data_IF_367797820282
#
_entry.id   IF_367797820282
#
_cell.length_a   1.000
_cell.length_b   1.000
_cell.length_c   1.000
_cell.angle_alpha   90.00
_cell.angle_beta   90.00
_cell.angle_gamma   90.00
#
_symmetry.space_group_name_H-M   'P 1'
#
loop_
_entity.id
_entity.type
_entity.pdbx_description
1 polymer ?
#
# COMPACT_ATOMS: atom_id res chain seq x y z
N UNK A 1 -13.52 -10.53 12.09
CA UNK A 1 -13.62 -10.12 11.08
C UNK A 1 -13.38 -8.75 10.90
N UNK A 2 -12.09 -8.15 10.39
CA UNK A 2 -11.91 -7.06 10.64
C UNK A 2 -12.84 -5.90 9.13
N UNK A 3 -13.48 -5.04 9.52
CA UNK A 3 -14.30 -4.13 8.51
C UNK A 3 -13.42 -3.04 8.28
N UNK A 4 -12.85 -3.27 7.15
CA UNK A 4 -12.09 -2.23 6.21
C UNK A 4 -12.91 -0.77 6.09
N UNK A 5 -14.44 -1.01 6.26
CA UNK A 5 -15.26 0.42 5.86
C UNK A 5 -15.46 1.27 6.67
N UNK A 6 -14.37 0.90 8.07
CA UNK A 6 -14.36 2.15 8.86
C UNK A 6 -13.16 2.86 8.46
N UNK A 7 -12.22 1.94 7.85
CA UNK A 7 -10.69 2.75 7.99
C UNK A 7 -10.72 3.78 6.49
N UNK A 8 -10.33 4.85 6.65
CA UNK A 8 -10.37 5.92 6.23
C UNK A 8 -8.69 5.56 5.03
N UNK A 9 -8.40 5.96 3.91
CA UNK A 9 -8.17 5.67 2.40
C UNK A 9 -6.93 6.23 3.32
N UNK A 10 -6.54 7.42 3.38
CA UNK A 10 -5.32 7.17 3.95
C UNK A 10 -4.87 6.89 4.95
N UNK A 11 -5.28 5.81 5.89
CA UNK A 11 -4.81 5.36 6.65
C UNK A 11 -4.34 3.93 6.19
N UNK A 12 -4.63 3.55 5.17
CA UNK A 12 -4.26 2.06 4.29
C UNK A 12 -2.45 2.62 3.94
N UNK A 13 -2.61 4.06 3.05
CA UNK A 13 -1.07 4.05 3.05
C UNK A 13 -0.24 4.61 4.15
N UNK A 14 -0.58 5.26 5.29
CA UNK A 14 -0.06 5.52 6.57
C UNK A 14 0.49 3.96 6.97
N UNK A 15 -0.61 3.30 7.25
CA UNK A 15 0.19 1.84 7.80
C UNK A 15 0.98 0.97 7.16
N UNK A 16 0.65 1.12 5.48
CA UNK A 16 1.86 0.59 4.51
C UNK A 16 3.28 1.13 4.51
N UNK A 17 3.28 2.22 4.85
CA UNK A 17 4.29 3.24 5.39
C UNK A 17 5.03 3.05 6.52
N UNK A 18 4.27 2.68 7.55
CA UNK A 18 4.71 2.13 8.89
C UNK A 18 5.25 0.50 8.70
N UNK A 19 4.43 -0.34 7.78
CA UNK A 19 4.78 -1.60 7.93
C UNK A 19 6.07 -1.42 7.43
N UNK A 20 6.34 -0.54 5.84
CA UNK A 20 7.79 -0.98 5.09
C UNK A 20 8.69 -0.33 6.41
N UNK A 21 8.88 0.30 7.48
CA UNK A 21 9.74 0.74 8.02
C UNK A 21 9.99 -0.42 9.30
N UNK A 22 9.14 -0.87 9.41
CA UNK A 22 9.16 -1.87 10.66
C UNK A 22 10.15 -2.89 9.94
N UNK A 23 9.90 -3.23 8.71
CA UNK A 23 10.71 -4.23 7.74
C UNK A 23 12.15 -3.88 7.97
N UNK A 24 12.15 -2.44 7.84
CA UNK A 24 13.74 -2.13 8.08
C UNK A 24 14.28 -1.81 9.29
N UNK A 25 13.86 -2.40 10.27
CA UNK A 25 13.79 -2.72 11.87
C UNK A 25 13.62 -1.20 12.30
N UNK A 26 12.50 -0.91 11.81
CA UNK A 26 12.16 0.58 12.85
C UNK A 26 12.59 2.13 11.79
N UNK A 27 13.93 1.70 11.07
CA UNK A 27 14.61 3.03 10.68
C UNK A 27 13.43 3.85 9.49
N UNK A 28 13.64 5.32 10.43
CA UNK A 28 12.39 5.92 9.46
C UNK A 28 12.34 5.98 7.98
N UNK A 29 11.49 6.15 6.92
CA UNK A 29 11.60 5.91 5.80
C UNK A 29 11.27 7.82 5.99
N UNK A 30 11.30 8.62 4.98
CA UNK A 30 11.07 10.15 4.43
C UNK A 30 10.13 9.62 3.50
N UNK A 31 9.15 10.65 2.82
CA UNK A 31 7.79 10.59 2.01
C UNK A 31 8.75 10.35 1.01
N UNK A 32 9.64 11.51 0.50
CA UNK A 32 10.57 11.36 -0.59
C UNK A 32 11.37 10.13 -1.16
N UNK A 33 11.65 9.27 0.32
CA UNK A 33 12.31 7.80 -0.06
C UNK A 33 11.70 6.94 -0.80
N UNK A 34 10.31 7.11 0.75
CA UNK A 34 9.54 6.02 0.40
C UNK A 34 9.07 6.29 -1.73
N UNK A 35 8.23 7.55 -1.81
CA UNK A 35 8.13 7.92 -3.07
C UNK A 35 9.13 7.63 -4.06
N UNK A 36 9.98 7.75 -4.35
CA UNK A 36 11.08 7.40 -4.77
C UNK A 36 10.80 5.55 -5.16
N UNK A 37 11.07 5.16 -4.31
CA UNK A 37 10.79 3.33 -3.91
C UNK A 37 9.23 3.09 -4.71
N UNK A 38 8.59 3.98 -5.00
CA UNK A 38 7.44 3.58 -5.28
C UNK A 38 7.13 4.26 -7.09
N UNK A 39 7.56 5.19 -7.58
CA UNK A 39 8.26 5.59 -8.49
C UNK A 39 7.32 6.93 -9.10
N UNK A 40 6.73 7.47 -7.91
CA UNK A 40 5.71 8.58 -7.90
C UNK A 40 6.47 9.60 -7.50
N UNK A 41 5.55 10.70 -7.86
CA UNK A 41 6.40 12.39 -6.91
C UNK A 41 6.39 12.00 -5.52
N UNK A 42 6.75 13.01 -4.78
CA UNK A 42 6.56 12.99 -3.29
C UNK A 42 5.43 14.01 -2.62
N UNK A 43 4.82 14.86 -4.07
CA UNK A 43 3.46 15.28 -4.15
C UNK A 43 2.64 14.55 -4.22
N UNK A 44 2.31 13.29 -4.99
CA UNK A 44 1.45 12.54 -4.85
C UNK A 44 1.24 11.64 -4.14
N UNK A 45 2.76 10.93 -3.76
CA UNK A 45 2.23 10.12 -2.09
C UNK A 45 2.12 11.06 -1.05
N UNK A 46 2.08 11.99 -0.94
CA UNK A 46 1.80 13.14 0.54
C UNK A 46 0.07 13.43 -0.12
N UNK A 47 -0.20 13.06 -1.31
CA UNK A 47 -1.45 13.51 -1.38
C UNK A 47 -2.17 12.15 -1.19
N UNK A 48 -1.87 11.01 -1.05
CA UNK A 48 -2.48 10.03 -0.69
C UNK A 48 -2.30 9.45 0.81
N UNK A 49 -1.36 9.76 1.59
CA UNK A 49 -1.37 9.83 2.46
C UNK A 49 -2.42 10.71 3.78
N UNK A 50 -2.31 11.82 2.94
CA UNK A 50 -3.57 13.07 3.72
C UNK A 50 -4.61 13.22 3.19
N UNK A 51 -4.90 11.65 2.13
CA UNK A 51 -6.26 11.50 1.89
C UNK A 51 -6.92 12.73 1.06
N UNK A 52 -6.08 13.30 0.29
CA UNK A 52 -6.40 14.30 -0.48
C UNK A 52 -7.05 13.42 -2.04
N UNK A 53 -6.29 12.77 -2.17
CA UNK A 53 -6.42 11.78 -3.74
C UNK A 53 -5.85 10.59 -3.82
N UNK A 54 -7.03 9.28 -3.85
CA UNK A 54 -6.54 7.80 -3.89
C UNK A 54 -7.31 7.51 -4.95
N UNK A 55 -6.32 6.53 -5.82
CA UNK A 55 -7.15 6.24 -7.52
C UNK A 55 -7.31 5.36 -6.52
N UNK A 56 -9.09 5.06 -7.56
CA UNK A 56 -10.28 4.23 -7.36
C UNK A 56 -9.67 2.83 -7.66
N UNK A 57 -9.09 2.72 -8.32
CA UNK A 57 -8.22 1.24 -8.61
C UNK A 57 -7.30 0.82 -7.88
N UNK A 58 -6.86 1.20 -6.90
CA UNK A 58 -5.88 1.06 -5.54
C UNK A 58 -7.15 0.32 -4.18
N UNK A 59 -8.43 1.08 -4.35
CA UNK A 59 -9.36 0.62 -3.31
C UNK A 59 -10.17 -0.57 -3.84
N UNK A 60 -10.50 -0.83 -5.30
CA UNK A 60 -11.02 -1.86 -5.94
C UNK A 60 -9.69 -3.08 -5.71
N UNK A 61 -8.55 -2.89 -5.90
CA UNK A 61 -7.53 -3.32 -5.58
C UNK A 61 -7.86 -4.85 -4.15
N UNK A 62 -7.90 -3.42 -3.14
CA UNK A 62 -7.83 -4.22 -2.22
C UNK A 62 -9.31 -4.52 -1.43
N UNK A 63 -10.24 -4.08 -2.48
CA UNK A 63 -11.65 -5.14 -1.98
C UNK A 63 -11.26 -6.28 -2.37
N UNK A 64 -10.76 -6.20 -3.82
CA UNK A 64 -11.07 -7.33 -4.58
C UNK A 64 -9.99 -8.54 -3.46
N UNK A 65 -9.01 -8.51 -2.98
CA UNK A 65 -8.17 -9.03 -2.26
C UNK A 65 -8.86 -9.45 -0.81
N UNK A 66 -9.32 -8.87 -0.23
CA UNK A 66 -10.69 -8.75 0.76
C UNK A 66 -11.58 -9.86 0.85
N UNK A 67 -11.83 -10.04 -0.67
CA UNK A 67 -12.81 -11.17 -0.67
C UNK A 67 -11.66 -13.07 -1.03
N UNK A 68 -10.66 -12.62 -0.56
CA UNK A 68 -10.00 -14.07 -1.04
C UNK A 68 -9.26 -14.29 0.94
N UNK A 69 -9.45 -15.20 0.42
CA UNK A 69 -8.68 -16.14 1.86
C UNK A 69 -7.73 -15.46 2.12
N UNK A 70 -6.58 -15.61 3.25
CA UNK A 70 -5.08 -14.80 3.76
C UNK A 70 -4.12 -15.91 3.12
N UNK A 71 -3.98 -17.18 2.94
CA UNK A 71 -3.47 -17.89 2.07
C UNK A 71 -3.31 -17.24 0.45
N UNK A 72 -4.28 -17.44 0.25
CA UNK A 72 -4.74 -16.92 -1.50
C UNK A 72 -4.46 -15.97 -1.60
N UNK A 73 -4.70 -14.61 -0.78
CA UNK A 73 -3.97 -13.43 -1.13
C UNK A 73 -2.52 -13.27 -0.86
N UNK A 74 -1.93 -13.71 -0.04
CA UNK A 74 -0.40 -14.04 0.36
C UNK A 74 -0.08 -14.35 -0.83
N UNK A 75 -0.48 -15.27 -1.50
CA UNK A 75 0.30 -15.91 -3.01
C UNK A 75 0.34 -15.38 -4.02
N UNK A 76 -1.07 -14.56 -4.23
CA UNK A 76 -1.62 -13.89 -5.18
C UNK A 76 -0.66 -12.78 -5.02
N UNK A 77 -0.82 -12.03 -4.47
CA UNK A 77 0.34 -10.69 -4.06
C UNK A 77 1.71 -10.76 -4.23
N UNK A 78 2.57 -12.15 -3.94
CA UNK A 78 3.90 -12.31 -4.01
C UNK A 78 4.07 -12.47 -5.79
N UNK A 79 3.55 -13.27 -6.02
CA UNK A 79 2.90 -13.58 -8.09
C UNK A 79 3.09 -12.10 -8.47
N UNK A 80 1.95 -11.39 -7.74
CA UNK A 80 1.76 -9.95 -8.75
C UNK A 80 3.28 -9.60 -8.68
N UNK A 81 3.99 -9.12 -7.81
CA UNK A 81 5.13 -8.25 -7.15
C UNK A 81 6.48 -9.02 -7.75
N UNK A 82 6.43 -10.69 -8.05
CA UNK A 82 7.18 -11.16 -8.93
C UNK A 82 7.30 -10.86 -10.28
N UNK A 83 6.13 -10.75 -11.06
CA UNK A 83 6.01 -10.81 -12.17
C UNK A 83 6.17 -9.14 -12.55
N UNK A 84 5.82 -8.03 -11.82
CA UNK A 84 6.04 -6.82 -11.75
C UNK A 84 7.55 -6.65 -12.01
N UNK A 85 8.08 -7.34 -11.18
CA UNK A 85 10.15 -7.18 -11.22
C UNK A 85 10.13 -7.37 -12.39
N UNK A 86 9.57 -8.42 -12.75
CA UNK A 86 10.44 -8.89 -14.17
C UNK A 86 10.06 -8.46 -15.68
N UNK A 87 8.93 -7.46 -15.22
CA UNK A 87 8.96 -6.57 -16.63
C UNK A 87 9.28 -5.51 -16.53
#
# INVERSE_FOLDING_TARGET
MVRIVYMKTNDIFNLLHNAVESKYLGKKISQREMADKLGVSMRTYQDWRLGNSMPQAALAIFKMLGELDEDDAIRLIKRIVKDSKDA
#
